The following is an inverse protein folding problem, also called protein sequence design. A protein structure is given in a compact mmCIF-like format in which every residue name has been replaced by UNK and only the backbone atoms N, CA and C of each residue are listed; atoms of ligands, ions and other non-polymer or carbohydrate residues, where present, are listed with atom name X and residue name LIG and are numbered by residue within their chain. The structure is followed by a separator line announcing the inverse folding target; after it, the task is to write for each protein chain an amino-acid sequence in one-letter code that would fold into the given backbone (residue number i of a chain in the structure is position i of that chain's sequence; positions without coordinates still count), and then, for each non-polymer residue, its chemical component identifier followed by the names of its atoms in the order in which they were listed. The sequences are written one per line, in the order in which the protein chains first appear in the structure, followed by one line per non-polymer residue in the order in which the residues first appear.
data_IF_260763292822
#
_entry.id   IF_260763292822
#
_cell.length_a   1.000
_cell.length_b   1.000
_cell.length_c   1.000
_cell.angle_alpha   90.00
_cell.angle_beta   90.00
_cell.angle_gamma   90.00
#
_symmetry.space_group_name_H-M   'P 1'
#
loop_
_entity.id
_entity.type
_entity.pdbx_description
1 polymer ?
#
# COMPACT_ATOMS: atom_id res chain seq x y z
N UNK A 1 35.40 15.66 10.63
CA UNK A 1 34.55 15.39 9.13
C UNK A 1 34.34 13.95 7.98
N UNK A 2 34.13 12.68 8.39
CA UNK A 2 34.56 11.89 7.62
C UNK A 2 33.68 11.77 6.45
N UNK A 3 34.09 12.01 4.69
CA UNK A 3 33.16 11.92 3.90
C UNK A 3 33.12 10.42 3.32
N UNK A 4 31.43 10.33 3.39
CA UNK A 4 31.21 8.87 3.37
C UNK A 4 31.17 8.55 1.72
N UNK A 5 31.87 7.64 0.83
CA UNK A 5 32.05 6.92 0.26
C UNK A 5 30.10 6.96 -0.48
N UNK A 6 30.11 7.64 -1.85
CA UNK A 6 28.87 7.22 -2.35
C UNK A 6 28.31 5.83 -2.51
N UNK A 7 29.51 4.62 -2.33
CA UNK A 7 29.14 3.67 -1.82
C UNK A 7 28.08 2.99 -1.07
N UNK A 8 28.52 3.80 0.40
CA UNK A 8 28.02 3.30 1.81
C UNK A 8 26.71 3.97 1.76
N UNK A 9 26.27 5.06 1.20
CA UNK A 9 25.18 5.35 1.21
C UNK A 9 24.03 4.67 0.44
N UNK A 10 24.54 3.84 -0.44
CA UNK A 10 23.71 2.62 -1.07
C UNK A 10 23.51 1.51 -0.51
N UNK A 11 24.30 1.20 0.53
CA UNK A 11 24.81 0.12 1.56
C UNK A 11 23.42 0.50 2.32
N UNK A 12 22.20 -0.07 1.86
CA UNK A 12 20.70 0.20 3.33
C UNK A 12 21.16 -1.06 4.07
N UNK A 13 21.52 -0.38 5.73
CA UNK A 13 21.39 -1.55 7.06
C UNK A 13 20.11 -2.81 6.81
N UNK A 14 20.74 -3.86 6.14
CA UNK A 14 19.69 -4.48 6.21
C UNK A 14 19.76 -5.24 7.72
N UNK A 15 20.65 -4.88 8.54
CA UNK A 15 20.25 -5.59 9.88
C UNK A 15 19.09 -4.78 10.76
N UNK A 16 18.48 -4.98 10.82
CA UNK A 16 17.21 -4.63 11.50
C UNK A 16 15.88 -4.56 10.50
N UNK A 17 16.03 -5.16 9.18
CA UNK A 17 14.75 -5.53 8.21
C UNK A 17 14.18 -6.82 8.89
N UNK A 18 14.37 -7.16 10.21
CA UNK A 18 14.26 -8.48 10.99
C UNK A 18 12.38 -8.34 10.38
N UNK A 19 12.51 -9.44 9.45
CA UNK A 19 10.90 -10.35 8.94
C UNK A 19 9.64 -9.56 9.32
N UNK A 20 9.49 -9.76 7.66
CA UNK A 20 8.37 -10.37 6.86
C UNK A 20 7.40 -9.24 7.04
N UNK A 21 6.51 -9.06 5.69
CA UNK A 21 5.40 -8.94 5.77
C UNK A 21 4.09 -9.76 6.17
N UNK A 22 4.19 -9.40 7.46
CA UNK A 22 3.32 -10.51 8.15
C UNK A 22 2.00 -10.23 7.67
N UNK A 23 1.68 -11.36 6.70
CA UNK A 23 0.36 -11.39 6.63
C UNK A 23 -0.65 -11.45 6.74
N UNK A 24 -1.59 -9.91 7.54
CA UNK A 24 -2.53 -10.75 8.61
C UNK A 24 -3.53 -11.62 8.82
N UNK A 25 -3.61 -12.84 9.49
CA UNK A 25 -4.36 -13.96 9.50
C UNK A 25 -5.78 -13.06 9.25
N UNK A 26 -6.21 -12.92 8.33
CA UNK A 26 -7.60 -12.71 7.81
C UNK A 26 -8.31 -14.06 7.37
N UNK A 27 -9.09 -14.30 7.90
CA UNK A 27 -10.36 -15.39 7.87
C UNK A 27 -10.83 -15.14 6.34
N UNK A 28 -9.59 -14.97 5.54
CA UNK A 28 -9.92 -14.47 3.90
C UNK A 28 -10.80 -15.78 3.30
N UNK A 29 -11.68 -16.92 3.79
CA UNK A 29 -13.13 -17.89 3.53
C UNK A 29 -13.56 -17.50 3.72
N UNK A 30 -14.10 -16.11 4.53
CA UNK A 30 -15.36 -15.32 4.96
C UNK A 30 -15.21 -13.96 4.59
N UNK A 31 -14.51 -13.32 3.93
CA UNK A 31 -14.28 -12.20 3.74
C UNK A 31 -14.08 -11.76 1.75
N UNK A 32 -15.57 -11.79 0.88
CA UNK A 32 -15.17 -11.38 -0.18
C UNK A 32 -15.38 -9.79 -0.63
N UNK A 33 -14.55 -9.51 -1.29
CA UNK A 33 -14.38 -7.81 -1.67
C UNK A 33 -15.69 -7.97 -2.31
N UNK A 34 -16.45 -7.20 -2.27
CA UNK A 34 -17.79 -6.78 -2.72
C UNK A 34 -17.46 -6.22 -4.19
N UNK A 35 -18.33 -6.34 -5.34
CA UNK A 35 -17.62 -5.80 -6.35
C UNK A 35 -17.57 -4.29 -6.49
N UNK A 36 -18.00 -3.62 -6.28
CA UNK A 36 -18.15 -1.99 -5.83
C UNK A 36 -16.76 -1.56 -5.18
N UNK A 37 -16.13 -2.46 -4.36
CA UNK A 37 -14.86 -1.90 -4.06
C UNK A 37 -13.82 -1.53 -5.08
N UNK A 38 -13.19 -2.54 -5.83
CA UNK A 38 -12.28 -2.34 -6.50
C UNK A 38 -12.59 -1.40 -7.52
N UNK A 39 -13.98 -1.04 -7.97
CA UNK A 39 -14.13 0.30 -8.44
C UNK A 39 -14.42 1.36 -8.00
N UNK A 40 -14.24 1.34 -7.08
CA UNK A 40 -13.96 2.62 -6.08
C UNK A 40 -13.08 2.98 -5.90
N UNK A 41 -11.77 2.06 -6.14
CA UNK A 41 -10.39 2.39 -5.91
C UNK A 41 -9.81 2.60 -7.16
N UNK A 42 -10.59 2.65 -8.16
CA UNK A 42 -10.53 2.64 -9.96
C UNK A 42 -10.42 4.22 -10.12
N UNK A 43 -11.05 4.87 -8.75
CA UNK A 43 -11.59 6.22 -8.96
C UNK A 43 -10.19 7.49 -9.13
N UNK A 44 -9.36 6.78 -8.68
CA UNK A 44 -7.82 7.74 -8.22
C UNK A 44 -6.71 6.69 -8.22
N UNK A 45 -6.63 6.22 -9.52
CA UNK A 45 -5.69 5.16 -10.12
C UNK A 45 -4.08 6.05 -10.20
N UNK A 46 -3.13 5.67 -9.45
CA UNK A 46 -1.85 6.13 -9.38
C UNK A 46 -1.22 5.46 -10.95
N UNK A 47 -0.95 6.16 -11.90
CA UNK A 47 -0.30 5.74 -13.08
C UNK A 47 1.35 5.55 -13.20
N UNK A 48 2.20 6.24 -11.85
CA UNK A 48 3.37 6.40 -12.27
C UNK A 48 3.72 7.41 -12.69
N UNK A 49 3.12 8.26 -13.43
CA UNK A 49 3.42 9.26 -14.20
C UNK A 49 4.20 10.36 -13.63
N UNK A 50 5.56 11.01 -14.27
CA UNK A 50 6.27 12.35 -13.77
C UNK A 50 5.30 12.92 -12.91
N UNK A 51 3.61 13.43 -14.00
CA UNK A 51 2.69 14.56 -13.20
C UNK A 51 2.12 13.69 -11.63
N UNK A 52 2.72 12.58 -11.73
CA UNK A 52 1.57 12.18 -10.87
C UNK A 52 2.63 12.36 -9.25
N UNK A 53 1.29 13.05 -8.13
CA UNK A 53 2.28 12.78 -7.18
C UNK A 53 1.64 12.05 -6.14
N UNK A 54 3.26 10.79 -5.00
CA UNK A 54 2.77 10.03 -5.03
C UNK A 54 2.28 10.23 -3.28
N UNK A 55 2.52 11.16 -2.92
CA UNK A 55 1.83 11.54 -1.40
C UNK A 55 0.65 12.16 -1.23
N UNK A 56 0.04 12.48 -2.74
CA UNK A 56 -1.39 12.72 -2.99
C UNK A 56 -2.34 11.83 -3.30
N UNK A 57 -1.84 10.83 -3.56
CA UNK A 57 -2.22 9.30 -3.58
C UNK A 57 -2.71 8.65 -2.40
N UNK A 58 -1.61 8.27 -1.92
CA UNK A 58 -1.13 7.74 -0.54
C UNK A 58 -2.26 8.40 0.33
N UNK A 59 -2.95 10.22 0.36
CA UNK A 59 -3.71 10.36 1.23
C UNK A 59 -4.98 10.56 0.74
N UNK A 60 -5.32 10.52 -0.59
CA UNK A 60 -6.86 9.94 -0.97
C UNK A 60 -6.91 8.95 -0.91
N UNK A 61 -6.04 7.69 -0.63
CA UNK A 61 -6.19 6.23 -0.46
C UNK A 61 -6.65 5.98 0.90
N UNK A 62 -5.61 6.77 1.73
CA UNK A 62 -5.87 6.46 3.44
C UNK A 62 -7.21 7.18 3.30
N UNK A 63 -7.97 8.52 2.34
CA UNK A 63 -9.14 9.00 3.42
C UNK A 63 -10.43 8.07 2.63
N UNK A 64 -10.04 7.31 1.53
CA UNK A 64 -11.28 6.16 0.68
C UNK A 64 -11.23 5.09 2.14
N UNK A 65 -9.97 4.63 2.59
CA UNK A 65 -10.04 3.47 2.80
C UNK A 65 -10.34 3.50 4.35
N UNK A 66 -10.42 4.75 4.98
CA UNK A 66 -10.85 5.19 6.30
C UNK A 66 -12.65 4.78 6.36
N UNK A 67 -13.23 4.89 5.36
CA UNK A 67 -14.90 4.61 5.38
C UNK A 67 -15.15 3.83 5.15
N UNK A 68 -14.39 2.43 4.67
CA UNK A 68 -14.41 0.99 4.23
C UNK A 68 -14.76 0.56 6.38
N UNK A 69 -15.45 0.26 6.73
CA UNK A 69 -15.76 -0.55 7.77
C UNK A 69 -15.89 -1.88 7.72
N UNK A 70 -15.63 -2.96 8.41
CA UNK A 70 -16.15 -4.33 8.22
C UNK A 70 -15.74 -4.64 9.72
N UNK A 71 -16.61 -5.75 10.22
CA UNK A 71 -16.85 -5.71 11.83
C UNK A 71 -15.95 -6.63 12.13
N UNK A 72 -15.35 -7.23 11.09
CA UNK A 72 -13.90 -8.84 11.85
C UNK A 72 -12.74 -9.03 10.64
N UNK A 73 -12.79 -7.53 9.89
CA UNK A 73 -11.33 -7.21 9.00
C UNK A 73 -11.06 -6.12 9.75
N UNK A 74 -9.93 -6.25 9.72
CA UNK A 74 -8.66 -4.57 10.55
C UNK A 74 -8.68 -4.06 9.32
N UNK A 75 -8.63 -2.30 9.34
CA UNK A 75 -8.83 -1.63 8.64
C UNK A 75 -7.25 -1.89 7.24
N UNK A 76 -6.12 -2.39 8.20
CA UNK A 76 -4.73 -2.16 7.64
C UNK A 76 -4.68 -3.40 6.49
N UNK A 77 -5.49 -4.55 6.86
CA UNK A 77 -5.81 -5.85 5.67
C UNK A 77 -6.53 -5.18 4.78
N UNK A 78 -7.73 -4.28 4.83
CA UNK A 78 -8.36 -3.36 4.03
C UNK A 78 -7.54 -2.88 2.90
N UNK A 79 -7.04 -2.29 3.63
CA UNK A 79 -5.86 -1.50 2.67
C UNK A 79 -4.99 -1.99 1.82
N UNK A 80 -4.18 -3.22 2.34
CA UNK A 80 -3.70 -4.29 1.94
C UNK A 80 -4.56 -4.64 0.65
N UNK A 81 -4.90 -5.01 1.19
CA UNK A 81 -6.09 -5.86 -0.06
C UNK A 81 -6.24 -4.65 -1.11
N UNK A 82 -6.37 -3.58 -1.07
CA UNK A 82 -7.19 -2.94 -2.06
C UNK A 82 -5.86 -2.15 -2.87
N UNK A 83 -4.82 -1.92 -1.94
CA UNK A 83 -3.57 -1.02 -2.70
C UNK A 83 -2.94 -1.64 -3.98
N UNK A 84 -3.05 -2.64 -4.46
CA UNK A 84 -2.83 -3.27 -5.57
C UNK A 84 -3.90 -2.92 -6.95
N UNK A 85 -5.05 -2.48 -6.47
CA UNK A 85 -6.24 -2.13 -7.68
C UNK A 85 -6.11 -0.52 -7.33
N UNK A 86 -5.16 0.29 -6.83
CA UNK A 86 -4.37 1.69 -6.62
C UNK A 86 -3.57 1.85 -7.77
N UNK A 87 -3.13 0.86 -8.18
CA UNK A 87 -2.42 0.85 -9.43
C UNK A 87 -2.46 0.52 -10.24
N UNK A 88 -1.74 1.23 -11.46
CA UNK A 88 -1.94 1.58 -13.24
C UNK A 88 -0.72 1.07 -13.55
N UNK A 89 -0.20 0.00 -14.38
CA UNK A 89 0.84 -0.27 -15.09
C UNK A 89 2.06 -1.24 -14.25
N UNK A 90 2.81 -1.46 -15.50
CA UNK A 90 3.73 -2.74 -14.49
C UNK A 90 4.40 -1.95 -13.52
N UNK A 91 4.79 -2.51 -12.14
CA UNK A 91 5.69 -2.19 -11.41
C UNK A 91 7.09 -2.43 -11.59
#
# INVERSE_FOLDING_TARGET
MADRTMEELLQAPTEGYGEVIVIPEILAENYEIKTNLPQLVQADKFHSFERDNPHTHINNFKRMTTTLKYRDVPNDAIKLMLFPYSLEGAA
#
